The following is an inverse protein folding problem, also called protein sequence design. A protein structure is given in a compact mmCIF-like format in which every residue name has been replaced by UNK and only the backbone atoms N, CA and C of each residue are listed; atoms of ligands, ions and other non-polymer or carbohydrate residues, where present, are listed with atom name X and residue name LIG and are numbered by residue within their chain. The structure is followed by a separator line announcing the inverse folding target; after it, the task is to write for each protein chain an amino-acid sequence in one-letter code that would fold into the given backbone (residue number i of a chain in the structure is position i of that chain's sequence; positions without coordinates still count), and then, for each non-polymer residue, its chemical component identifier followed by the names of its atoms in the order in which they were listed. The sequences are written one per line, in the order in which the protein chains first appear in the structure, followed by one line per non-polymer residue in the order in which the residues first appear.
data_IF_658980106488
#
_entry.id   IF_658980106488
#
_cell.length_a   1.000
_cell.length_b   1.000
_cell.length_c   1.000
_cell.angle_alpha   90.00
_cell.angle_beta   90.00
_cell.angle_gamma   90.00
#
_symmetry.space_group_name_H-M   'P 1'
#
loop_
_entity.id
_entity.type
_entity.pdbx_description
1 polymer ?
#
# COMPACT_ATOMS: atom_id res chain seq x y z
N UNK A 1 -13.83 0.80 25.31
CA UNK A 1 -12.17 0.96 25.34
C UNK A 1 -11.37 -0.21 26.35
N UNK A 2 -10.90 -1.68 26.18
CA UNK A 2 -10.55 -2.05 26.90
C UNK A 2 -8.69 -2.34 26.65
N UNK A 3 -7.96 -2.38 27.66
CA UNK A 3 -6.41 -2.31 28.10
C UNK A 3 -6.01 -3.39 27.88
N UNK A 4 -5.22 -3.90 26.48
CA UNK A 4 -4.80 -5.16 26.36
C UNK A 4 -3.16 -5.28 27.46
N UNK A 5 -2.84 -5.92 27.81
CA UNK A 5 -1.61 -6.37 28.49
C UNK A 5 -1.28 -7.56 28.03
N UNK A 6 -0.05 -7.73 27.49
CA UNK A 6 0.67 -9.01 26.93
C UNK A 6 2.23 -8.80 27.30
N UNK A 7 2.47 -9.59 28.33
CA UNK A 7 3.57 -9.89 28.83
C UNK A 7 4.76 -11.22 27.93
N UNK A 8 5.76 -11.49 27.45
CA UNK A 8 6.60 -12.09 26.82
C UNK A 8 8.16 -12.57 27.56
N UNK A 9 7.91 -14.13 27.89
CA UNK A 9 8.79 -14.70 28.40
C UNK A 9 10.41 -15.18 27.76
N UNK A 10 11.00 -15.08 27.81
CA UNK A 10 12.41 -16.06 26.64
C UNK A 10 13.26 -16.75 27.83
N UNK A 11 13.44 -17.67 27.60
CA UNK A 11 14.46 -18.52 28.39
C UNK A 11 15.38 -19.49 27.25
N UNK A 12 16.92 -19.37 27.70
CA UNK A 12 17.29 -20.29 26.72
C UNK A 12 16.92 -21.74 27.54
N UNK A 13 17.13 -22.94 26.18
CA UNK A 13 17.22 -24.33 26.93
C UNK A 13 18.66 -24.92 27.32
N UNK A 14 18.46 -25.36 28.66
CA UNK A 14 19.21 -25.97 29.57
C UNK A 14 19.83 -27.13 28.87
N UNK A 15 21.33 -26.90 28.49
CA UNK A 15 22.13 -28.44 27.98
C UNK A 15 21.57 -29.54 28.77
N UNK A 16 21.15 -30.42 28.03
CA UNK A 16 20.54 -32.44 28.58
C UNK A 16 21.01 -33.05 27.17
N UNK A 17 21.69 -34.10 27.16
CA UNK A 17 22.08 -34.75 26.66
C UNK A 17 21.12 -35.60 25.49
N UNK A 18 21.87 -36.00 24.27
CA UNK A 18 21.03 -36.99 22.96
C UNK A 18 21.33 -38.40 24.59
N UNK A 19 20.48 -39.19 24.03
CA UNK A 19 20.82 -40.25 23.00
C UNK A 19 20.09 -40.92 22.24
N UNK A 20 19.94 -41.17 20.78
CA UNK A 20 19.59 -42.58 20.24
C UNK A 20 18.13 -42.81 19.81
N UNK A 21 18.14 -42.49 18.25
CA UNK A 21 17.50 -43.75 17.81
C UNK A 21 16.84 -45.12 18.23
N UNK A 22 15.21 -45.09 17.38
CA UNK A 22 15.20 -46.39 16.20
C UNK A 22 13.64 -46.06 15.80
N UNK A 23 13.55 -46.35 14.28
CA UNK A 23 12.92 -46.67 13.58
C UNK A 23 12.31 -48.11 13.19
N UNK A 24 11.19 -48.23 13.56
CA UNK A 24 10.98 -49.38 12.30
C UNK A 24 9.13 -49.62 11.69
N UNK A 25 9.25 -49.21 10.49
CA UNK A 25 8.41 -49.86 9.30
C UNK A 25 7.02 -50.44 10.08
N UNK A 26 6.30 -50.31 9.31
CA UNK A 26 4.85 -50.75 9.08
C UNK A 26 4.10 -50.79 7.88
N UNK A 27 4.03 -51.62 6.77
CA UNK A 27 3.38 -51.92 5.30
C UNK A 27 2.29 -51.85 5.74
N UNK A 28 1.01 -51.74 5.15
CA UNK A 28 -0.31 -51.94 5.15
C UNK A 28 -0.47 -51.29 3.64
N UNK A 29 -0.75 -52.60 3.10
CA UNK A 29 -1.46 -52.38 1.46
C UNK A 29 -3.24 -52.76 1.59
N UNK A 30 -3.46 -51.42 1.03
CA UNK A 30 -4.89 -51.39 1.31
C UNK A 30 -5.31 -51.23 -0.19
N UNK A 31 -6.16 -51.65 -1.09
CA UNK A 31 -6.26 -52.13 -1.99
C UNK A 31 -6.88 -51.19 -3.04
N UNK A 32 -6.42 -50.78 -4.14
CA UNK A 32 -7.47 -49.91 -5.08
C UNK A 32 -8.55 -51.29 -5.74
N UNK A 33 -9.84 -50.40 -5.59
CA UNK A 33 -10.52 -50.35 -6.93
C UNK A 33 -10.46 -49.46 -8.02
N UNK A 34 -10.42 -50.50 -9.20
CA UNK A 34 -10.43 -49.33 -10.47
C UNK A 34 -11.72 -48.78 -10.80
N UNK A 35 -11.66 -47.39 -10.91
CA UNK A 35 -12.35 -46.45 -11.64
C UNK A 35 -11.76 -45.82 -12.76
N UNK A 36 -11.91 -45.91 -13.61
CA UNK A 36 -11.55 -44.87 -15.03
C UNK A 36 -12.01 -44.26 -14.95
N UNK A 37 -11.03 -42.84 -14.06
CA UNK A 37 -11.71 -41.28 -14.24
C UNK A 37 -10.49 -41.00 -15.64
N UNK A 38 -11.42 -40.40 -16.73
CA UNK A 38 -10.90 -39.79 -17.32
C UNK A 38 -10.38 -38.41 -16.82
N UNK A 39 -9.19 -38.25 -16.86
CA UNK A 39 -8.58 -36.92 -16.59
C UNK A 39 -8.81 -36.10 -17.53
N UNK A 40 -9.76 -35.36 -17.97
CA UNK A 40 -9.74 -34.49 -18.75
C UNK A 40 -8.80 -33.30 -18.46
N UNK A 41 -7.28 -33.24 -18.71
CA UNK A 41 -6.85 -31.93 -19.02
C UNK A 41 -7.58 -30.83 -19.23
N UNK A 42 -7.94 -30.35 -18.45
CA UNK A 42 -8.62 -28.70 -18.98
C UNK A 42 -7.06 -28.19 -18.95
N UNK A 43 -6.47 -27.75 -19.92
CA UNK A 43 -5.59 -26.70 -19.94
C UNK A 43 -6.16 -25.67 -19.66
N UNK A 44 -5.78 -24.91 -18.44
CA UNK A 44 -6.37 -23.56 -18.14
C UNK A 44 -5.16 -23.21 -18.97
N UNK A 45 -5.76 -22.14 -19.80
CA UNK A 45 -4.78 -21.53 -21.02
C UNK A 45 -5.17 -20.14 -20.13
N UNK A 46 -4.06 -19.96 -18.96
CA UNK A 46 -3.79 -18.84 -18.28
C UNK A 46 -3.65 -17.32 -19.24
N UNK A 47 -4.77 -16.81 -19.69
CA UNK A 47 -4.44 -15.94 -20.48
C UNK A 47 -3.47 -14.60 -20.09
N UNK A 48 -2.74 -14.56 -20.94
CA UNK A 48 -1.74 -13.75 -20.69
C UNK A 48 -2.20 -12.18 -19.59
N UNK A 49 -1.91 -11.76 -18.79
CA UNK A 49 -2.87 -10.78 -17.71
C UNK A 49 -2.68 -9.35 -19.34
N UNK A 50 -3.78 -9.30 -19.91
CA UNK A 50 -3.37 -8.48 -21.09
C UNK A 50 -2.84 -6.80 -20.05
N UNK A 51 -2.09 -6.78 -20.24
CA UNK A 51 -1.30 -4.92 -20.05
C UNK A 51 -2.28 -4.20 -20.37
N UNK A 52 -2.82 -3.59 -19.68
CA UNK A 52 -4.21 -2.41 -20.04
C UNK A 52 -3.19 -1.41 -20.61
N UNK A 53 -3.70 -1.01 -21.44
CA UNK A 53 -3.67 0.46 -22.39
C UNK A 53 -3.63 1.49 -20.94
N UNK A 54 -2.18 2.35 -21.37
CA UNK A 54 -2.40 3.31 -20.05
C UNK A 54 -3.48 4.25 -20.75
N UNK A 55 -4.63 5.28 -19.61
CA UNK A 55 -5.57 5.78 -19.93
C UNK A 55 -4.91 6.85 -19.83
N UNK A 56 -5.41 7.23 -21.31
CA UNK A 56 -5.22 8.80 -21.81
C UNK A 56 -7.15 9.48 -22.36
N UNK A 57 -7.26 10.00 -21.16
CA UNK A 57 -8.97 10.31 -21.55
C UNK A 57 -9.38 11.06 -22.80
N UNK A 58 -8.75 11.73 -23.37
CA UNK A 58 -8.81 12.12 -24.84
C UNK A 58 -9.33 11.38 -25.81
N UNK A 59 -7.94 10.83 -25.56
CA UNK A 59 -7.96 9.47 -25.99
C UNK A 59 -9.08 8.75 -26.53
N UNK A 60 -9.07 8.38 -25.28
CA UNK A 60 -10.32 7.41 -25.10
C UNK A 60 -11.44 7.35 -24.97
N UNK A 61 -12.23 8.72 -24.53
CA UNK A 61 -13.13 9.53 -24.82
C UNK A 61 -13.76 10.18 -26.89
N UNK A 62 -12.83 10.06 -27.50
CA UNK A 62 -12.92 10.66 -28.52
C UNK A 62 -12.43 9.52 -29.71
N UNK A 63 -11.27 8.76 -29.48
CA UNK A 63 -10.69 8.66 -30.46
C UNK A 63 -10.78 6.70 -30.66
N UNK A 64 -10.96 6.37 -29.55
CA UNK A 64 -10.87 4.62 -29.22
C UNK A 64 -11.59 4.11 -29.67
N UNK A 65 -13.37 4.60 -30.50
CA UNK A 65 -14.07 3.61 -31.16
C UNK A 65 -14.19 4.06 -32.63
N UNK A 66 -13.51 5.28 -33.03
CA UNK A 66 -13.21 6.16 -34.84
C UNK A 66 -12.54 5.10 -35.39
N UNK A 67 -13.42 4.85 -36.76
CA UNK A 67 -12.24 3.87 -37.43
C UNK A 67 -11.10 4.70 -38.02
N UNK A 68 -10.42 4.27 -39.03
CA UNK A 68 -8.72 5.02 -39.54
C UNK A 68 -9.84 6.16 -40.44
N UNK A 69 -9.23 7.48 -40.24
CA UNK A 69 -10.14 8.15 -40.48
C UNK A 69 -8.60 9.44 -40.51
N UNK A 70 -8.90 10.05 -41.27
CA UNK A 70 -8.03 11.53 -40.94
C UNK A 70 -7.82 11.80 -39.39
N UNK A 71 -9.28 11.87 -38.90
CA UNK A 71 -9.69 12.47 -37.49
C UNK A 71 -8.55 11.37 -36.41
N UNK A 72 -8.43 10.50 -36.66
CA UNK A 72 -7.38 9.59 -36.11
C UNK A 72 -5.69 9.98 -36.33
N UNK A 73 -5.57 10.87 -36.96
CA UNK A 73 -3.92 11.16 -36.62
C UNK A 73 -4.42 12.35 -35.93
N UNK A 74 -4.75 13.31 -35.35
CA UNK A 74 -5.79 13.92 -34.24
C UNK A 74 -4.99 13.05 -32.81
N UNK A 75 -5.62 11.89 -32.89
CA UNK A 75 -5.37 11.08 -31.69
C UNK A 75 -4.08 10.59 -31.65
N UNK A 76 -3.64 10.18 -32.49
CA UNK A 76 -2.15 9.97 -32.68
C UNK A 76 -1.38 10.77 -31.93
N UNK A 77 -1.30 12.58 -32.89
CA UNK A 77 -1.15 13.46 -32.24
C UNK A 77 -1.05 14.02 -30.72
N UNK A 78 -2.33 13.34 -30.29
CA UNK A 78 -2.46 13.59 -28.79
C UNK A 78 -1.83 12.62 -27.52
N UNK A 79 -1.94 11.40 -28.45
CA UNK A 79 -0.90 10.30 -27.92
C UNK A 79 0.71 10.46 -27.26
N UNK A 80 1.04 10.94 -28.60
CA UNK A 80 2.66 11.55 -28.67
C UNK A 80 2.99 12.88 -27.34
N UNK A 81 2.00 13.47 -27.28
CA UNK A 81 2.13 14.55 -25.64
C UNK A 81 1.84 14.27 -24.63
N UNK A 82 0.73 13.09 -24.61
CA UNK A 82 0.25 12.49 -23.18
C UNK A 82 1.10 11.47 -23.11
N UNK A 83 1.93 11.06 -23.74
CA UNK A 83 2.96 9.49 -23.44
C UNK A 83 4.18 10.07 -23.46
N UNK A 84 3.83 11.66 -23.70
CA UNK A 84 5.63 12.37 -23.78
C UNK A 84 6.76 11.94 -24.26
N UNK A 85 6.28 11.33 -25.44
CA UNK A 85 6.92 11.13 -26.76
C UNK A 85 8.23 12.05 -27.09
N UNK A 86 7.18 13.57 -27.30
CA UNK A 86 8.18 14.35 -27.55
C UNK A 86 9.18 15.10 -26.24
N UNK A 87 9.17 14.71 -25.27
CA UNK A 87 9.87 15.44 -24.05
C UNK A 87 11.31 14.80 -24.81
N UNK A 88 11.91 13.92 -25.93
CA UNK A 88 13.22 12.74 -26.43
C UNK A 88 13.33 12.81 -27.91
N UNK A 89 11.91 12.72 -28.33
CA UNK A 89 11.52 12.74 -29.83
C UNK A 89 11.55 14.36 -30.25
N UNK A 90 12.19 14.49 -31.19
CA UNK A 90 11.69 16.74 -32.07
C UNK A 90 10.81 15.57 -33.28
N UNK A 91 9.46 16.22 -32.74
CA UNK A 91 8.73 16.65 -34.02
C UNK A 91 8.24 18.07 -34.75
N UNK A 92 8.25 18.31 -35.95
CA UNK A 92 7.84 19.57 -36.94
C UNK A 92 6.54 20.12 -36.44
N UNK A 93 5.98 19.39 -35.79
CA UNK A 93 4.11 19.64 -35.34
C UNK A 93 4.77 20.78 -34.22
N UNK A 94 3.52 21.70 -34.01
CA UNK A 94 3.42 22.74 -32.86
C UNK A 94 2.43 22.04 -31.35
N UNK A 95 2.82 20.35 -31.57
CA UNK A 95 2.47 19.72 -30.28
C UNK A 95 4.03 19.70 -29.04
N UNK A 96 3.27 19.72 -28.01
CA UNK A 96 4.11 20.08 -26.82
C UNK A 96 4.08 18.99 -25.79
N UNK A 97 5.02 18.68 -25.28
CA UNK A 97 4.68 17.45 -23.97
C UNK A 97 4.62 17.65 -22.81
N UNK A 98 4.06 17.03 -22.55
CA UNK A 98 3.37 17.14 -21.20
C UNK A 98 4.15 17.46 -19.99
N UNK A 99 4.06 18.12 -18.98
CA UNK A 99 5.17 18.43 -18.28
C UNK A 99 5.09 17.64 -17.37
N UNK A 100 6.10 17.05 -17.01
CA UNK A 100 6.07 15.77 -15.82
C UNK A 100 5.48 16.75 -14.24
N UNK A 101 5.15 15.67 -13.39
CA UNK A 101 5.10 15.62 -12.38
C UNK A 101 6.38 16.45 -11.02
N UNK A 102 6.18 17.17 -10.17
CA UNK A 102 7.26 17.92 -9.37
C UNK A 102 7.47 16.73 -8.41
N UNK A 103 8.48 16.41 -8.04
CA UNK A 103 9.06 15.81 -7.34
C UNK A 103 9.34 16.03 -6.41
N UNK A 104 9.53 17.68 -5.97
CA UNK A 104 9.96 17.93 -4.61
C UNK A 104 9.14 17.95 -3.37
N UNK A 105 9.50 17.19 -2.60
CA UNK A 105 8.55 17.14 -1.11
C UNK A 105 7.52 15.72 -1.69
N UNK A 106 7.88 14.87 -2.33
CA UNK A 106 6.97 13.95 -2.92
C UNK A 106 6.71 12.46 -1.66
N UNK A 107 7.76 12.30 -0.99
CA UNK A 107 7.83 11.39 -0.52
C UNK A 107 7.70 12.23 1.66
N UNK A 108 6.96 13.72 1.12
CA UNK A 108 6.12 13.81 2.21
C UNK A 108 4.70 13.91 2.33
N UNK A 109 4.05 13.79 0.98
CA UNK A 109 2.92 13.41 0.82
C UNK A 109 2.70 12.23 0.27
N UNK A 110 3.46 11.28 -0.52
CA UNK A 110 3.29 10.15 -0.78
C UNK A 110 4.36 8.73 0.17
N UNK A 111 3.65 7.98 0.39
CA UNK A 111 4.15 6.71 1.35
C UNK A 111 5.83 6.28 0.01
N UNK A 112 6.78 6.55 1.16
CA UNK A 112 8.03 6.34 0.18
C UNK A 112 8.31 5.02 -0.46
N UNK A 113 7.80 4.00 0.50
CA UNK A 113 7.34 2.32 0.28
C UNK A 113 6.39 2.28 -0.69
N UNK A 114 5.28 2.92 -1.19
CA UNK A 114 4.72 3.42 -2.44
C UNK A 114 5.56 3.59 -3.46
N UNK A 115 5.98 4.59 -3.48
CA UNK A 115 7.23 4.97 -4.13
C UNK A 115 8.09 4.42 -4.99
N UNK A 116 8.45 3.51 -4.05
CA UNK A 116 9.76 2.28 -4.54
C UNK A 116 8.78 1.86 -5.28
N UNK A 117 7.68 0.64 -4.72
CA UNK A 117 7.08 -0.21 -5.87
C UNK A 117 6.74 0.08 -7.11
N UNK A 118 6.27 1.49 -6.99
CA UNK A 118 5.29 2.28 -8.27
C UNK A 118 6.69 2.92 -9.33
N UNK A 119 7.72 2.65 -9.03
CA UNK A 119 9.04 3.44 -9.80
C UNK A 119 9.02 1.90 -10.29
N UNK A 120 9.49 0.73 -9.57
CA UNK A 120 10.08 -0.68 -10.07
C UNK A 120 9.07 -1.17 -10.80
N UNK A 121 7.82 -1.28 -10.69
CA UNK A 121 6.34 -1.63 -11.64
C UNK A 121 5.35 -0.69 -11.39
N UNK A 122 4.99 0.03 -12.69
CA UNK A 122 4.46 1.05 -12.09
C UNK A 122 2.85 0.77 -12.57
N UNK A 123 2.52 -0.41 -13.62
CA UNK A 123 1.24 -0.18 -14.10
C UNK A 123 1.04 -1.65 -12.89
N UNK A 124 1.40 -2.37 -12.22
CA UNK A 124 1.23 -3.29 -11.34
C UNK A 124 -0.14 -2.69 -10.15
N UNK A 125 1.30 -1.22 -9.91
CA UNK A 125 0.75 -0.80 -8.67
C UNK A 125 -0.62 0.73 -9.17
N UNK A 126 -0.18 1.18 -10.18
CA UNK A 126 -1.60 1.93 -10.45
C UNK A 126 -1.53 1.71 -12.25
N UNK A 127 -2.45 0.76 -12.23
CA UNK A 127 -3.22 0.44 -13.52
C UNK A 127 -3.51 1.07 -14.59
N UNK A 128 -3.42 1.21 -15.60
CA UNK A 128 -3.56 2.45 -16.60
C UNK A 128 -3.11 3.79 -16.67
N UNK A 129 -1.93 3.74 -15.52
CA UNK A 129 -0.72 5.29 -15.65
C UNK A 129 -0.14 5.12 -16.96
N UNK A 130 -0.26 6.86 -16.86
CA UNK A 130 0.99 6.95 -18.21
C UNK A 130 2.50 6.87 -17.85
N UNK A 131 2.85 6.44 -16.36
CA UNK A 131 4.07 6.49 -16.74
C UNK A 131 4.61 5.08 -17.02
N UNK A 132 5.91 5.27 -18.06
CA UNK A 132 6.40 4.05 -18.47
C UNK A 132 6.60 3.02 -17.43
N UNK A 133 7.55 1.85 -17.95
CA UNK A 133 8.10 1.21 -16.94
C UNK A 133 9.49 1.04 -17.53
N UNK A 134 10.16 1.93 -17.12
CA UNK A 134 11.57 2.57 -17.23
C UNK A 134 12.65 1.34 -16.67
N UNK A 135 12.30 0.80 -16.03
CA UNK A 135 13.19 -0.23 -15.19
C UNK A 135 12.41 -1.54 -15.56
N UNK A 136 11.40 -1.68 -16.62
CA UNK A 136 10.89 -3.03 -17.30
C UNK A 136 11.70 -4.20 -17.84
N UNK A 137 12.84 -3.33 -18.45
CA UNK A 137 13.62 -4.09 -19.07
C UNK A 137 14.66 -5.19 -18.27
N UNK A 138 14.82 -4.83 -16.78
CA UNK A 138 15.49 -5.37 -15.80
C UNK A 138 14.87 -6.66 -15.26
N UNK A 139 16.14 -7.89 -14.63
CA UNK A 139 15.45 -8.67 -13.70
C UNK A 139 14.62 -7.78 -12.56
N UNK A 140 13.47 -8.22 -12.07
CA UNK A 140 12.75 -8.13 -11.04
C UNK A 140 13.37 -7.52 -9.76
N UNK A 141 14.62 -8.13 -9.30
CA UNK A 141 15.55 -7.76 -8.40
C UNK A 141 16.35 -7.03 -8.28
N UNK A 142 16.91 -6.60 -9.62
CA UNK A 142 17.36 -4.96 -9.98
C UNK A 142 16.87 -3.96 -9.70
N UNK A 143 15.35 -4.11 -10.67
CA UNK A 143 14.75 -2.72 -10.99
C UNK A 143 14.13 -2.21 -9.37
N UNK A 144 13.82 -3.65 -8.09
CA UNK A 144 13.46 -3.06 -7.01
C UNK A 144 15.11 -2.48 -5.94
N UNK A 145 16.10 -2.83 -6.61
CA UNK A 145 16.95 -2.41 -6.10
C UNK A 145 17.09 -0.99 -6.61
N UNK A 146 17.38 -0.66 -8.11
CA UNK A 146 17.20 0.51 -8.53
C UNK A 146 16.19 2.09 -7.86
N UNK A 147 14.77 1.16 -7.97
CA UNK A 147 13.47 1.57 -7.47
C UNK A 147 14.13 2.07 -5.86
N UNK A 148 14.43 1.41 -5.03
CA UNK A 148 14.65 1.72 -3.65
C UNK A 148 16.01 2.48 -3.40
N UNK A 149 16.88 2.65 -4.41
CA UNK A 149 17.85 3.73 -4.41
C UNK A 149 17.31 5.01 -5.14
N UNK A 150 16.79 5.39 -5.60
CA UNK A 150 15.93 6.21 -6.46
C UNK A 150 15.42 6.73 -5.28
N UNK A 151 14.36 5.64 -4.38
CA UNK A 151 13.72 6.33 -3.00
C UNK A 151 14.47 7.07 -2.23
N UNK A 152 15.45 6.48 -1.86
CA UNK A 152 16.40 6.78 -0.90
C UNK A 152 16.84 7.81 -1.24
N UNK A 153 16.71 8.42 -1.99
CA UNK A 153 17.32 9.71 -2.92
C UNK A 153 16.31 10.98 -2.73
N UNK A 154 15.28 10.65 -3.07
CA UNK A 154 14.08 11.40 -3.12
C UNK A 154 13.80 11.40 -1.48
N UNK A 155 13.94 10.65 -0.45
CA UNK A 155 13.43 10.60 0.85
C UNK A 155 14.65 11.47 1.03
N UNK A 156 16.18 11.40 0.85
CA UNK A 156 16.77 12.96 1.73
C UNK A 156 16.97 13.53 1.37
N UNK A 157 16.45 14.07 -0.19
CA UNK A 157 16.23 15.94 -0.24
C UNK A 157 14.58 16.10 0.60
N UNK A 158 13.73 16.02 1.34
CA UNK A 158 13.20 16.15 1.95
C UNK A 158 13.35 16.61 3.32
N UNK A 159 12.57 17.29 3.80
CA UNK A 159 12.66 17.80 5.31
C UNK A 159 11.73 17.32 6.43
N UNK A 160 10.43 16.86 5.73
CA UNK A 160 9.52 16.54 6.41
C UNK A 160 9.34 14.60 6.68
N UNK A 161 9.10 14.10 7.60
CA UNK A 161 8.61 12.46 6.95
C UNK A 161 7.04 11.97 6.87
N UNK A 162 7.23 11.33 5.92
CA UNK A 162 5.82 10.61 5.92
C UNK A 162 4.94 10.42 7.03
N UNK A 163 3.69 10.52 7.52
CA UNK A 163 3.16 9.93 8.35
C UNK A 163 1.68 10.02 8.22
N UNK A 164 1.23 8.50 8.75
CA UNK A 164 -0.22 8.14 8.71
C UNK A 164 -1.24 8.78 9.94
N UNK A 165 -2.23 9.06 9.58
CA UNK A 165 -2.89 9.56 11.21
C UNK A 165 -4.18 8.37 10.87
N UNK A 166 -5.00 8.14 11.87
CA UNK A 166 -5.76 7.03 12.20
C UNK A 166 -7.27 8.35 11.67
N UNK A 167 -8.11 7.96 10.85
CA UNK A 167 -9.03 9.03 9.88
C UNK A 167 -9.66 9.11 11.02
N UNK A 168 -10.64 10.38 10.47
CA UNK A 168 -11.60 11.09 11.35
C UNK A 168 -13.21 11.05 10.89
N UNK A 169 -14.25 10.15 11.53
CA UNK A 169 -14.98 9.48 11.03
C UNK A 169 -16.16 10.53 10.99
N UNK A 170 -16.07 11.98 11.72
CA UNK A 170 -17.21 12.75 11.68
C UNK A 170 -16.82 13.77 9.75
N UNK A 171 -15.20 13.64 10.07
CA UNK A 171 -14.43 14.13 8.77
C UNK A 171 -15.06 13.93 7.04
N UNK A 172 -14.62 12.35 7.50
CA UNK A 172 -15.20 11.10 6.58
C UNK A 172 -16.85 11.23 6.28
N UNK A 173 -17.69 11.94 6.50
CA UNK A 173 -18.92 11.96 6.07
C UNK A 173 -19.38 13.30 5.32
N UNK A 174 -18.21 14.38 6.23
CA UNK A 174 -18.54 15.77 5.14
C UNK A 174 -17.76 15.65 4.22
N UNK A 175 -16.99 14.69 4.18
CA UNK A 175 -15.99 14.95 2.88
C UNK A 175 -16.66 13.83 2.00
N UNK A 176 -17.68 13.11 2.08
CA UNK A 176 -18.51 12.54 1.47
C UNK A 176 -19.27 13.13 0.63
N UNK A 177 -19.76 13.85 1.43
CA UNK A 177 -21.15 14.93 1.27
C UNK A 177 -20.34 16.08 0.18
N UNK A 178 -18.99 16.29 0.54
CA UNK A 178 -18.69 17.33 -0.74
C UNK A 178 -17.75 16.56 -2.00
N UNK A 179 -17.51 15.76 -1.39
CA UNK A 179 -17.02 14.92 -2.84
C UNK A 179 -17.64 14.75 -3.77
N UNK A 180 -19.23 14.21 -3.84
CA UNK A 180 -20.07 14.36 -4.50
C UNK A 180 -20.90 16.19 -4.59
N UNK A 181 -21.09 16.86 -3.99
CA UNK A 181 -21.47 18.65 -4.56
C UNK A 181 -20.74 19.03 -5.19
N UNK A 182 -18.83 19.00 -4.67
CA UNK A 182 -18.38 19.88 -5.74
C UNK A 182 -18.28 19.19 -7.03
N UNK A 183 -18.81 17.93 -7.08
CA UNK A 183 -18.78 17.23 -8.05
C UNK A 183 -17.23 16.42 -8.93
N UNK A 184 -16.79 15.92 -7.66
CA UNK A 184 -15.90 15.20 -8.15
C UNK A 184 -16.02 13.67 -8.62
N UNK A 185 -17.03 13.57 -8.59
CA UNK A 185 -18.09 12.23 -9.08
C UNK A 185 -18.22 12.55 -10.83
N UNK A 186 -18.12 13.33 -11.61
CA UNK A 186 -18.03 13.72 -12.68
C UNK A 186 -16.98 13.49 -13.03
N UNK A 187 -15.76 13.47 -12.59
CA UNK A 187 -14.56 12.94 -12.73
C UNK A 187 -14.05 11.90 -12.29
N UNK A 188 -13.98 11.08 -11.34
CA UNK A 188 -13.65 10.16 -10.64
C UNK A 188 -14.93 9.96 -10.17
N UNK A 189 -14.76 8.30 -10.01
CA UNK A 189 -15.67 7.39 -9.40
C UNK A 189 -16.31 7.55 -8.13
N UNK A 190 -17.22 7.56 -7.76
CA UNK A 190 -17.61 7.04 -5.81
C UNK A 190 -16.57 5.99 -5.57
N UNK A 191 -16.50 6.13 -4.07
CA UNK A 191 -15.59 5.21 -3.70
C UNK A 191 -16.40 3.94 -3.52
N UNK A 192 -17.88 4.60 -3.57
CA UNK A 192 -19.16 3.13 -2.99
C UNK A 192 -19.85 3.25 -4.42
N UNK A 193 -19.57 2.26 -5.31
CA UNK A 193 -21.27 2.50 -6.35
C UNK A 193 -20.87 1.15 -6.64
N UNK A 194 -23.04 1.00 -7.01
CA UNK A 194 -23.15 -0.36 -7.91
C UNK A 194 -22.09 -0.72 -8.96
N UNK A 195 -21.90 -2.38 -9.21
CA UNK A 195 -20.99 -2.04 -10.22
C UNK A 195 -22.60 -2.46 -11.39
N UNK A 196 -24.11 -2.43 -11.30
CA UNK A 196 -24.73 -2.18 -12.15
C UNK A 196 -24.93 -0.30 -12.41
N UNK A 197 -24.86 0.34 -12.05
CA UNK A 197 -24.77 2.02 -11.93
C UNK A 197 -23.35 2.15 -11.90
N UNK A 198 -22.54 1.26 -12.82
CA UNK A 198 -20.66 2.32 -13.24
C UNK A 198 -21.11 3.17 -13.82
N UNK A 199 -20.90 4.55 -13.30
CA UNK A 199 -20.50 5.47 -13.79
C UNK A 199 -19.52 5.90 -14.97
N UNK A 200 -20.08 6.52 -15.98
CA UNK A 200 -18.41 7.22 -16.93
C UNK A 200 -16.93 7.75 -15.93
N UNK A 201 -17.24 7.29 -15.34
CA UNK A 201 -15.78 8.18 -14.27
C UNK A 201 -15.34 6.62 -13.65
N UNK A 202 -15.86 5.74 -14.04
CA UNK A 202 -15.33 4.23 -13.51
C UNK A 202 -14.22 3.73 -14.26
N UNK A 203 -13.73 4.36 -15.42
CA UNK A 203 -12.98 3.93 -16.33
C UNK A 203 -11.28 5.09 -15.90
N UNK A 204 -12.07 5.52 -15.00
CA UNK A 204 -10.46 6.42 -14.46
C UNK A 204 -9.92 5.62 -12.91
N UNK A 205 -9.81 4.72 -12.57
CA UNK A 205 -9.17 4.06 -11.79
C UNK A 205 -8.74 4.66 -10.91
N UNK A 206 -8.90 4.92 -9.58
CA UNK A 206 -8.05 5.13 -8.38
C UNK A 206 -7.19 4.40 -8.20
N UNK A 207 -5.77 4.34 -7.63
CA UNK A 207 -4.80 3.60 -6.66
C UNK A 207 -5.70 3.87 -5.31
N UNK A 208 -5.33 2.95 -4.43
CA UNK A 208 -6.26 2.69 -3.18
C UNK A 208 -5.22 4.07 -2.42
N UNK A 209 -5.74 5.05 -2.19
CA UNK A 209 -5.39 6.50 -1.63
C UNK A 209 -4.77 6.06 -0.17
N UNK A 210 -5.37 5.15 0.48
CA UNK A 210 -4.80 5.38 1.87
C UNK A 210 -3.26 4.55 1.77
N UNK A 211 -3.13 3.88 1.28
CA UNK A 211 -1.67 3.22 0.42
C UNK A 211 -1.05 3.91 0.04
N UNK A 212 -1.23 4.90 -0.65
CA UNK A 212 -0.47 6.03 -1.50
C UNK A 212 -0.18 7.47 -0.69
N UNK A 213 -1.13 7.98 -0.57
CA UNK A 213 -0.91 9.00 0.58
C UNK A 213 -1.78 9.48 1.65
N UNK A 214 -0.28 10.93 2.32
CA UNK A 214 -0.84 11.29 3.51
C UNK A 214 -2.22 11.65 3.47
N UNK A 215 -2.98 12.26 4.59
CA UNK A 215 -3.96 12.91 4.49
C UNK A 215 -3.51 14.38 3.89
N UNK A 216 -2.46 14.77 4.56
CA UNK A 216 -1.87 16.07 4.68
C UNK A 216 -1.47 16.90 2.89
N UNK A 217 -0.84 15.36 2.49
CA UNK A 217 -0.40 15.42 1.51
C UNK A 217 -1.16 15.33 0.48
N UNK A 218 -2.94 15.09 0.81
CA UNK A 218 -3.68 14.43 -0.24
C UNK A 218 -4.55 15.84 -0.25
N UNK A 219 -4.67 17.04 0.85
CA UNK A 219 -5.42 18.07 0.89
C UNK A 219 -4.74 19.00 0.25
N UNK A 220 -3.24 18.64 0.34
CA UNK A 220 -2.25 20.57 -0.27
C UNK A 220 -2.69 19.85 -1.84
N UNK A 221 -2.69 18.69 -1.92
CA UNK A 221 -2.74 18.53 -3.83
C UNK A 221 -3.90 19.15 -4.08
N UNK A 222 -5.15 18.75 -3.28
CA UNK A 222 -6.78 19.24 -3.48
C UNK A 222 -6.70 20.18 -3.63
N UNK A 223 -5.97 20.93 -3.02
CA UNK A 223 -6.26 22.58 -2.81
C UNK A 223 -4.95 23.05 -4.08
N UNK A 224 -4.45 22.62 -4.92
CA UNK A 224 -3.47 23.37 -5.56
C UNK A 224 -2.96 21.88 -6.92
N UNK A 225 -3.68 21.77 -7.45
CA UNK A 225 -3.14 20.46 -8.08
C UNK A 225 -2.21 20.62 -9.01
N UNK A 226 -2.33 21.53 -10.12
CA UNK A 226 -1.04 22.30 -11.05
C UNK A 226 0.05 22.59 -10.24
N UNK A 227 0.05 23.06 -9.32
CA UNK A 227 1.36 22.78 -8.61
C UNK A 227 1.72 21.80 -8.06
N UNK A 228 1.55 20.50 -7.89
CA UNK A 228 2.38 18.92 -8.02
C UNK A 228 2.39 18.40 -9.23
N UNK A 229 1.11 18.75 -10.26
CA UNK A 229 1.21 18.13 -11.61
C UNK A 229 0.72 19.13 -12.61
N UNK A 230 1.64 19.84 -13.16
CA UNK A 230 1.65 21.10 -14.02
C UNK A 230 1.01 20.60 -15.13
N UNK A 231 1.13 19.46 -15.74
CA UNK A 231 0.42 19.15 -17.24
C UNK A 231 -0.88 17.79 -16.57
N UNK A 232 -1.44 18.15 -15.29
CA UNK A 232 -2.66 17.26 -14.72
C UNK A 232 -3.79 17.89 -15.64
N UNK A 233 -4.67 16.99 -15.47
CA UNK A 233 -6.14 17.96 -16.14
C UNK A 233 -6.94 18.04 -15.01
N UNK A 234 -6.99 17.98 -13.62
CA UNK A 234 -7.56 18.06 -12.52
C UNK A 234 -7.66 19.62 -12.62
N UNK A 235 -8.48 20.01 -12.58
CA UNK A 235 -8.67 21.83 -12.01
C UNK A 235 -8.95 22.02 -10.77
N UNK A 236 -8.15 23.45 -10.79
CA UNK A 236 -8.37 24.05 -8.97
C UNK A 236 -9.93 23.95 -8.77
N UNK A 237 -10.47 23.59 -7.94
CA UNK A 237 -11.63 23.52 -7.49
C UNK A 237 -11.88 24.50 -6.81
N UNK A 238 -10.82 25.48 -6.10
CA UNK A 238 -11.11 26.72 -4.96
C UNK A 238 -11.16 26.27 -3.89
N UNK A 239 -11.34 24.95 -3.22
CA UNK A 239 -11.44 24.44 -2.17
C UNK A 239 -10.91 25.00 -0.94
N UNK A 240 -11.79 25.81 0.06
CA UNK A 240 -11.11 25.86 1.30
C UNK A 240 -10.41 24.96 1.89
N UNK A 241 -9.53 25.40 2.76
CA UNK A 241 -8.76 24.52 4.09
C UNK A 241 -9.26 23.07 4.57
N UNK A 242 -10.75 23.72 4.61
CA UNK A 242 -11.63 22.68 5.77
C UNK A 242 -11.80 21.39 4.79
N UNK A 243 -12.47 21.96 3.67
CA UNK A 243 -13.35 21.21 3.03
C UNK A 243 -12.08 20.26 2.36
N UNK A 244 -10.85 21.10 1.50
CA UNK A 244 -9.56 20.13 0.45
C UNK A 244 -9.28 19.04 2.38
N UNK A 245 -9.58 19.19 3.27
CA UNK A 245 -9.23 18.13 4.45
C UNK A 245 -10.00 17.45 4.70
N UNK A 246 -11.08 17.56 5.19
CA UNK A 246 -12.78 17.00 4.62
C UNK A 246 -12.53 15.74 3.41
N UNK A 247 -12.22 15.93 2.18
CA UNK A 247 -12.54 15.65 1.37
C UNK A 247 -11.08 14.50 1.03
N UNK A 248 -9.95 14.84 1.28
CA UNK A 248 -8.70 14.31 1.45
C UNK A 248 -8.86 12.90 2.71
N UNK A 249 -9.80 13.53 3.62
CA UNK A 249 -10.33 12.41 4.70
C UNK A 249 -11.23 11.34 4.75
N UNK A 250 -12.06 12.06 4.05
CA UNK A 250 -12.93 10.54 2.83
C UNK A 250 -11.89 10.38 1.94
N UNK A 251 -11.32 10.25 1.09
CA UNK A 251 -10.48 9.68 -0.21
C UNK A 251 -9.46 8.43 0.89
N UNK A 252 -8.75 8.92 2.15
CA UNK A 252 -8.10 7.93 3.09
C UNK A 252 -8.34 7.44 4.32
N UNK A 253 -9.91 6.99 3.74
CA UNK A 253 -10.90 6.72 4.77
C UNK A 253 -10.19 5.03 5.50
N UNK A 254 -9.54 4.45 4.70
CA UNK A 254 -9.28 3.34 4.40
C UNK A 254 -7.68 2.70 5.11
N UNK A 255 -7.20 4.17 5.85
CA UNK A 255 -5.92 4.46 6.54
C UNK A 255 -5.86 3.15 7.43
N UNK A 256 -5.13 2.56 8.00
CA UNK A 256 -4.95 1.92 8.53
C UNK A 256 -3.29 2.03 9.52
N UNK A 257 -3.73 2.62 10.64
CA UNK A 257 -2.30 3.02 11.36
C UNK A 257 -2.70 1.83 12.57
N UNK A 258 -0.92 1.19 12.70
CA UNK A 258 -1.17 0.20 13.95
C UNK A 258 -1.30 1.10 14.95
N UNK A 259 -1.94 0.96 15.89
CA UNK A 259 -2.54 1.12 17.78
C UNK A 259 -0.64 1.46 18.18
N UNK A 260 -0.75 2.35 18.47
CA UNK A 260 0.24 2.81 19.81
C UNK A 260 0.75 1.36 20.18
N UNK A 261 1.53 0.76 20.21
CA UNK A 261 1.83 -0.19 21.08
C UNK A 261 3.12 0.14 22.23
N UNK A 262 2.74 0.51 23.63
CA UNK A 262 3.76 0.78 24.29
C UNK A 262 4.57 -0.67 24.91
N UNK A 263 5.69 -0.88 24.82
CA UNK A 263 6.32 -1.96 25.14
C UNK A 263 7.39 -1.10 26.52
N UNK A 264 7.78 -1.97 27.51
CA UNK A 264 8.86 -2.62 28.14
C UNK A 264 9.88 -3.82 28.25
N UNK A 265 10.64 -3.27 28.23
CA UNK A 265 12.26 -4.49 27.91
C UNK A 265 12.48 -4.99 29.43
N UNK A 266 12.71 -5.73 29.76
CA UNK A 266 13.41 -6.20 30.92
C UNK A 266 14.78 -7.04 30.59
N UNK A 267 15.54 -6.76 31.20
CA UNK A 267 16.78 -7.88 31.04
C UNK A 267 17.43 -9.02 32.21
N UNK A 268 16.85 -9.74 32.28
CA UNK A 268 18.12 -11.15 32.98
C UNK A 268 16.94 -11.84 33.53
N UNK A 269 16.75 -13.15 34.27
CA UNK A 269 15.71 -13.99 34.70
C UNK A 269 14.68 -13.71 35.10
N UNK A 270 13.56 -14.27 34.83
CA UNK A 270 12.52 -13.40 35.71
C UNK A 270 11.79 -15.27 36.03
N UNK A 271 10.71 -15.45 37.33
CA UNK A 271 10.36 -16.73 38.06
C UNK A 271 9.15 -16.34 37.30
N UNK A 272 9.18 -16.44 36.03
CA UNK A 272 7.16 -16.42 35.10
C UNK A 272 7.04 -14.97 35.09
N UNK A 273 6.07 -14.65 34.43
CA UNK A 273 5.48 -13.36 33.92
C UNK A 273 4.94 -12.43 34.66
N UNK A 274 4.45 -13.20 36.00
CA UNK A 274 4.03 -12.87 36.91
C UNK A 274 5.23 -12.36 38.15
N UNK A 275 6.41 -12.48 37.82
CA UNK A 275 6.98 -11.92 38.68
C UNK A 275 7.57 -10.29 38.58
N UNK A 276 6.69 -9.58 39.94
CA UNK A 276 7.17 -8.25 39.68
C UNK A 276 8.54 -7.65 40.52
N UNK A 277 9.14 -8.82 40.93
CA UNK A 277 10.57 -8.60 41.80
C UNK A 277 11.16 -7.34 41.07
N UNK A 278 11.50 -7.60 39.91
CA UNK A 278 12.07 -6.11 38.99
C UNK A 278 11.07 -5.23 38.12
N UNK A 279 11.00 -4.24 39.14
CA UNK A 279 10.34 -3.14 38.68
C UNK A 279 10.43 -1.97 37.68
N UNK A 280 12.13 -2.01 37.93
CA UNK A 280 12.11 -0.99 36.62
C UNK A 280 13.05 -1.70 34.95
N UNK A 281 11.90 -1.21 34.77
CA UNK A 281 11.94 -1.30 33.00
C UNK A 281 13.52 -0.87 32.40
N UNK A 282 14.35 -2.06 31.70
CA UNK A 282 15.67 -0.99 31.04
C UNK A 282 15.31 -0.56 30.19
N UNK A 283 13.99 -0.58 29.39
CA UNK A 283 14.26 0.38 28.22
C UNK A 283 12.31 0.07 28.15
N UNK A 284 11.64 1.77 27.66
CA UNK A 284 10.50 1.64 27.61
C UNK A 284 10.48 2.60 26.13
N UNK A 285 9.12 2.34 25.70
CA UNK A 285 9.46 3.18 24.40
C UNK A 285 7.47 2.81 24.00
N UNK A 286 7.52 3.27 22.73
CA UNK A 286 6.27 3.26 21.50
C UNK A 286 6.59 2.41 20.54
N UNK A 287 6.03 1.09 20.13
CA UNK A 287 6.21 1.03 18.57
C UNK A 287 4.96 1.03 17.82
N UNK A 288 4.89 1.01 16.33
CA UNK A 288 3.93 0.97 15.23
C UNK A 288 3.51 -0.78 15.44
N UNK A 289 2.58 -1.28 16.19
CA UNK A 289 2.13 -2.91 16.11
C UNK A 289 3.34 -3.67 17.16
N UNK A 290 3.55 -4.81 16.89
CA UNK A 290 3.79 -6.01 17.97
C UNK A 290 5.19 -6.22 17.50
N UNK A 291 5.68 -5.70 16.38
CA UNK A 291 6.84 -5.88 15.53
C UNK A 291 7.83 -4.96 16.44
N UNK A 292 8.78 -5.94 17.40
CA UNK A 292 9.70 -5.33 18.55
C UNK A 292 11.36 -6.19 18.13
N UNK A 293 12.17 -4.45 16.98
CA UNK A 293 13.60 -5.16 17.34
C UNK A 293 14.81 -4.17 18.47
N UNK A 294 15.27 -5.49 19.14
CA UNK A 294 16.17 -4.72 20.12
C UNK A 294 17.65 -5.10 20.05
N UNK A 295 18.46 -4.24 20.25
CA UNK A 295 19.56 -4.65 20.09
C UNK A 295 20.07 -6.09 21.22
N UNK A 296 20.18 -7.33 20.14
CA UNK A 296 20.40 -8.39 21.07
C UNK A 296 21.53 -8.56 22.27
N UNK A 297 21.52 -8.45 23.57
CA UNK A 297 21.99 -8.67 25.20
C UNK A 297 21.41 -9.70 25.81
N UNK A 298 22.41 -10.48 24.89
CA UNK A 298 21.79 -12.44 25.71
C UNK A 298 20.57 -12.86 25.48
N UNK A 299 20.50 -14.08 25.95
CA UNK A 299 18.93 -14.33 26.05
C UNK A 299 17.95 -14.64 26.96
N UNK A 300 18.22 -13.86 28.19
CA UNK A 300 17.54 -14.04 29.47
C UNK A 300 16.71 -12.47 29.71
N UNK A 301 15.71 -12.42 28.60
CA UNK A 301 15.13 -11.25 28.83
C UNK A 301 13.12 -11.12 28.51
N UNK A 302 12.86 -10.34 28.87
CA UNK A 302 11.10 -10.22 29.26
C UNK A 302 10.56 -8.80 28.16
N UNK A 303 9.13 -8.94 27.38
CA UNK A 303 8.53 -8.22 27.02
C UNK A 303 7.37 -7.91 27.49
N UNK A 304 7.05 -6.56 27.97
CA UNK A 304 5.71 -6.48 28.12
C UNK A 304 5.33 -5.50 27.11
N UNK A 305 4.09 -5.66 26.30
CA UNK A 305 3.45 -5.03 25.25
C UNK A 305 2.17 -4.48 25.79
N UNK A 306 1.59 -3.02 25.84
CA UNK A 306 0.53 -2.84 26.19
C UNK A 306 -0.01 -1.84 25.08
N UNK A 307 -1.03 -2.15 24.55
CA UNK A 307 -1.88 -1.33 23.71
C UNK A 307 -3.77 -1.11 24.33
N UNK A 308 -4.13 -0.61 23.66
CA UNK A 308 -5.45 -0.13 23.62
C UNK A 308 -6.10 -1.21 21.82
N UNK A 309 -7.26 -2.22 22.06
CA UNK A 309 -8.17 -2.61 21.31
C UNK A 309 -9.72 -1.77 21.54
N UNK A 310 -10.03 -1.23 20.12
CA UNK A 310 -11.85 -0.91 20.08
C UNK A 310 -12.43 -2.50 19.79
N UNK A 311 -13.37 -2.84 20.23
CA UNK A 311 -13.87 -4.08 19.46
C UNK A 311 -15.63 -3.35 19.39
N UNK A 312 -15.39 -3.41 17.91
CA UNK A 312 -16.95 -2.42 17.85
C UNK A 312 -18.43 -3.88 18.17
N UNK A 313 -17.96 -5.35 17.79
CA UNK A 313 -19.13 -5.73 18.13
C UNK A 313 -19.02 -7.31 18.92
N UNK A 314 -20.48 -7.05 19.95
CA UNK A 314 -20.07 -8.06 20.66
C UNK A 314 -20.06 -9.41 20.53
N UNK A 315 -18.60 -9.97 20.98
CA UNK A 315 -18.46 -11.64 20.76
C UNK A 315 -17.65 -12.13 21.85
N UNK A 316 -16.89 -13.15 21.37
CA UNK A 316 -15.68 -14.00 21.99
C UNK A 316 -14.59 -13.77 20.71
N UNK A 317 -13.10 -13.08 21.23
CA UNK A 317 -12.21 -13.21 20.48
C UNK A 317 -11.07 -13.57 21.45
N UNK A 318 -10.43 -14.58 20.10
CA UNK A 318 -9.28 -15.47 20.63
C UNK A 318 -8.11 -14.87 19.97
N UNK A 319 -7.25 -14.42 20.89
CA UNK A 319 -5.65 -13.67 20.96
C UNK A 319 -4.92 -14.91 20.14
N UNK A 320 -3.85 -14.95 19.46
CA UNK A 320 -3.12 -15.48 19.38
C UNK A 320 -1.66 -14.87 19.01
N UNK A 321 -0.71 -15.08 19.92
CA UNK A 321 1.14 -14.65 19.37
C UNK A 321 1.86 -15.29 18.98
N UNK A 322 2.67 -15.58 17.88
CA UNK A 322 3.84 -16.19 17.35
C UNK A 322 5.15 -15.26 17.66
N UNK A 323 5.71 -15.93 17.77
CA UNK A 323 7.26 -15.73 18.36
C UNK A 323 8.13 -16.86 17.78
N UNK A 324 9.08 -16.41 16.90
CA UNK A 324 10.05 -16.93 16.26
C UNK A 324 11.19 -17.76 16.63
N UNK A 325 11.43 -17.04 18.50
CA UNK A 325 12.23 -17.31 18.93
C UNK A 325 11.60 -17.92 20.43
N UNK A 326 11.07 -18.39 20.15
CA UNK A 326 10.63 -18.97 21.97
C UNK A 326 10.46 -20.69 21.39
N UNK A 327 12.19 -20.77 22.36
CA UNK A 327 12.90 -22.37 22.69
C UNK A 327 11.38 -22.84 23.38
N UNK A 328 11.49 -24.39 23.19
CA UNK A 328 10.63 -25.01 23.95
C UNK A 328 10.86 -25.00 25.60
#
# INVERSE_FOLDING_TARGET
MHRLILGILFRSPEAVGEPVGVAPNTRQLLRLPTAASVLGLVLAVSAPAQLRSPYVGGYEHQFREQPVSSERVAGGRLLLTELNCLSCHKSEGKAVSKPAPDLSGITDRTDPFFVQRYIADPHRHQPRTTMPAVLGHLPKKDALRHAEAITHYLVSLNRASFSRRAPDHVAIDRGESLYHSVGCVACHPPLNFDEHERPVSADRPFPIMAAKYSRDGLRDFLKSPHRIRPGGRMPDLLLTDGEASDIAEYLVRDTFVAGAVNYQLFYGRRNGLQDRSRITAFRTGVTDGLHLRFPHRGNDFSVTLSSWLQIEEAGSYQFHLETDDAGE
#
